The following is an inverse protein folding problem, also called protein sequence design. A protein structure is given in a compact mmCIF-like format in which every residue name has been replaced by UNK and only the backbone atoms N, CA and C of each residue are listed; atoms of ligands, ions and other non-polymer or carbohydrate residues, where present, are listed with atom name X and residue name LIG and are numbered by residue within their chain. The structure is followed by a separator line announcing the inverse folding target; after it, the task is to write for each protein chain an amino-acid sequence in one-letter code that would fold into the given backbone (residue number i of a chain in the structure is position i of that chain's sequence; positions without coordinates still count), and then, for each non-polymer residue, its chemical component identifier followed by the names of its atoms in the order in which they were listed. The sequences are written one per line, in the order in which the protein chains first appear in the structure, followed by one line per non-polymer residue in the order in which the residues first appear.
data_IF_738096025996
#
_entry.id   IF_738096025996
#
_cell.length_a   1.000
_cell.length_b   1.000
_cell.length_c   1.000
_cell.angle_alpha   90.00
_cell.angle_beta   90.00
_cell.angle_gamma   90.00
#
_symmetry.space_group_name_H-M   'P 1'
#
loop_
_entity.id
_entity.type
_entity.pdbx_description
1 polymer ?
#
# COMPACT_ATOMS: atom_id res chain seq x y z
N UNK A 1 -6.95 0.80 -5.68
CA UNK A 1 -6.76 -0.33 -5.43
C UNK A 1 -7.90 -0.81 -3.99
N UNK A 2 -7.61 -2.60 -4.77
CA UNK A 2 -8.78 -3.13 -3.75
C UNK A 2 -8.08 -4.39 -2.58
N UNK A 3 -8.27 -5.50 -1.50
CA UNK A 3 -7.89 -6.07 -1.08
C UNK A 3 -7.36 -6.88 -1.52
N UNK A 4 -6.37 -7.15 -1.31
CA UNK A 4 -5.64 -8.34 -2.14
C UNK A 4 -4.63 -8.29 -3.31
N UNK A 5 -4.58 -6.83 -3.34
CA UNK A 5 -3.66 -6.64 -4.30
C UNK A 5 -1.84 -6.99 -3.54
N UNK A 6 -0.78 -6.66 -4.37
CA UNK A 6 0.51 -6.66 -3.90
C UNK A 6 0.56 -5.11 -4.60
N UNK A 7 1.70 -4.80 -3.48
CA UNK A 7 1.95 -3.24 -3.80
C UNK A 7 3.26 -3.19 -3.39
N UNK A 8 4.16 -2.13 -3.39
CA UNK A 8 5.40 -1.69 -2.89
C UNK A 8 5.13 -0.21 -2.88
N UNK A 9 6.01 0.45 -2.26
CA UNK A 9 6.55 2.12 -2.12
C UNK A 9 6.77 2.01 -3.70
N UNK A 10 6.41 3.60 -3.97
CA UNK A 10 7.11 4.33 -5.46
C UNK A 10 8.54 4.52 -4.99
N UNK A 11 9.60 4.54 -5.95
CA UNK A 11 11.35 4.95 -5.67
C UNK A 11 11.48 5.89 -4.86
N UNK A 12 10.51 7.07 -5.48
CA UNK A 12 10.79 8.63 -4.93
C UNK A 12 10.51 8.77 -3.23
N UNK A 13 9.39 7.27 -2.79
CA UNK A 13 9.45 7.82 -0.93
C UNK A 13 10.34 7.47 -0.39
N UNK A 14 11.57 8.64 0.44
CA UNK A 14 12.18 8.63 1.24
C UNK A 14 12.25 7.55 2.21
N UNK A 15 13.13 6.40 2.16
CA UNK A 15 13.47 5.29 3.35
C UNK A 15 12.22 4.20 2.93
N UNK A 16 11.57 4.05 2.23
CA UNK A 16 10.62 3.45 1.84
C UNK A 16 10.81 2.04 0.70
N UNK A 17 11.95 2.61 -0.18
CA UNK A 17 11.84 1.81 -1.49
C UNK A 17 12.41 0.83 -1.44
N UNK A 18 12.98 0.10 -0.38
CA UNK A 18 13.60 -1.35 -0.52
C UNK A 18 12.71 -2.63 0.64
N UNK A 19 11.72 -1.80 1.17
CA UNK A 19 10.92 -2.75 2.18
C UNK A 19 10.21 -3.33 1.37
N UNK A 20 10.40 -4.47 -0.04
CA UNK A 20 9.70 -4.90 -0.62
C UNK A 20 8.47 -4.99 -0.67
N UNK A 21 7.56 -5.73 -1.20
CA UNK A 21 6.18 -5.93 -1.43
C UNK A 21 5.32 -6.49 -0.10
N UNK A 22 4.26 -5.27 -0.20
CA UNK A 22 3.24 -5.86 0.56
C UNK A 22 1.72 -5.73 0.55
N UNK A 23 0.72 -6.56 0.95
CA UNK A 23 -0.47 -7.30 1.00
C UNK A 23 -1.53 -5.90 1.15
N UNK A 24 -2.16 -5.72 0.21
CA UNK A 24 -3.35 -4.78 0.82
C UNK A 24 -4.36 -5.22 1.12
N UNK A 25 -4.85 -5.33 2.66
CA UNK A 25 -5.61 -5.74 3.52
C UNK A 25 -7.10 -4.82 4.05
N UNK A 26 -6.81 -3.44 3.67
CA UNK A 26 -7.70 -3.13 3.65
C UNK A 26 -7.89 -1.78 2.82
N UNK A 27 -9.15 -0.80 2.70
CA UNK A 27 -9.26 -0.15 1.89
C UNK A 27 -10.10 0.79 2.39
N UNK A 28 -10.08 2.19 2.38
CA UNK A 28 -11.04 3.08 2.67
C UNK A 28 -10.43 4.65 2.37
N UNK A 29 -11.73 5.26 1.41
CA UNK A 29 -11.84 6.72 1.50
C UNK A 29 -11.59 7.54 2.48
N UNK A 30 -10.92 9.25 2.68
CA UNK A 30 -10.80 9.76 3.49
C UNK A 30 -11.27 11.13 2.92
N UNK A 31 -12.06 11.94 3.05
CA UNK A 31 -12.18 13.11 2.42
C UNK A 31 -11.21 14.20 2.43
N UNK A 32 -9.80 14.04 3.56
CA UNK A 32 -8.85 14.90 3.46
C UNK A 32 -8.14 14.43 2.44
N UNK A 33 -7.10 13.11 2.58
CA UNK A 33 -6.15 11.97 2.24
C UNK A 33 -6.82 11.20 1.26
N UNK A 34 -7.96 11.28 0.92
CA UNK A 34 -7.79 10.35 -0.41
C UNK A 34 -8.05 8.95 -0.17
N UNK A 35 -7.59 7.99 -1.06
CA UNK A 35 -7.55 6.67 -0.68
C UNK A 35 -6.41 6.53 0.09
N UNK A 36 -6.70 5.58 1.73
CA UNK A 36 -6.37 5.23 2.67
C UNK A 36 -5.81 3.31 2.34
N UNK A 37 -4.98 3.05 2.54
CA UNK A 37 -4.62 1.67 2.40
C UNK A 37 -3.61 1.20 3.43
N UNK A 38 -4.31 0.18 4.06
CA UNK A 38 -3.66 -0.30 4.91
C UNK A 38 -3.01 -1.63 4.61
N UNK A 39 -1.62 -1.86 4.49
CA UNK A 39 -0.60 -2.94 4.21
C UNK A 39 -0.36 -4.21 5.38
N UNK A 40 -0.14 -4.85 4.60
CA UNK A 40 0.75 -6.24 5.87
C UNK A 40 1.90 -6.81 5.17
N UNK A 41 2.67 -7.08 6.03
CA UNK A 41 4.19 -7.56 5.77
C UNK A 41 4.35 -8.67 6.55
N UNK A 42 4.58 -9.55 6.83
CA UNK A 42 4.84 -10.90 8.16
C UNK A 42 4.03 -10.22 8.97
N UNK A 43 4.39 -9.82 10.15
CA UNK A 43 3.81 -9.22 11.35
C UNK A 43 3.45 -7.74 11.30
N UNK A 44 3.98 -6.92 10.16
CA UNK A 44 3.70 -5.98 10.46
C UNK A 44 2.70 -4.96 9.68
N UNK A 45 1.97 -4.07 10.26
CA UNK A 45 0.95 -3.31 9.52
C UNK A 45 1.26 -2.03 9.09
N UNK A 46 0.73 -1.36 8.33
CA UNK A 46 1.15 0.06 8.08
C UNK A 46 0.37 0.86 7.40
N UNK A 47 -0.22 1.70 7.44
CA UNK A 47 -1.27 2.49 7.04
C UNK A 47 -0.93 3.76 5.81
N UNK A 48 -1.40 4.17 4.98
CA UNK A 48 -0.51 4.53 3.91
C UNK A 48 -1.09 5.38 2.53
N UNK A 49 -1.34 6.54 2.01
CA UNK A 49 -2.07 6.71 0.99
C UNK A 49 -1.52 6.22 -0.18
N UNK A 50 -2.20 5.45 -1.15
CA UNK A 50 -2.33 5.10 -2.39
C UNK A 50 -1.28 5.68 -3.43
N UNK A 51 -1.20 7.07 -3.44
CA UNK A 51 -0.65 7.61 -3.85
C UNK A 51 0.98 7.23 -3.70
N UNK A 52 1.53 7.11 -3.15
CA UNK A 52 2.74 6.85 -2.77
C UNK A 52 3.12 4.89 -2.94
N UNK A 53 2.05 4.61 -3.76
CA UNK A 53 2.44 2.86 -3.66
C UNK A 53 2.42 2.14 -5.39
N UNK A 54 2.89 1.79 -6.30
CA UNK A 54 2.92 1.43 -6.89
C UNK A 54 1.84 0.23 -7.08
N UNK A 55 1.48 -0.60 -7.60
CA UNK A 55 0.64 -2.23 -8.20
C UNK A 55 1.35 -2.89 -8.63
N UNK A 56 1.81 -3.74 -8.23
CA UNK A 56 2.58 -5.00 -8.84
C UNK A 56 1.90 -6.07 -9.25
N UNK A 57 0.52 -6.29 -8.80
CA UNK A 57 -0.23 -7.40 -9.35
C UNK A 57 -1.66 -7.32 -8.15
N UNK A 58 -2.87 -8.10 -8.92
CA UNK A 58 -3.75 -7.89 -8.51
C UNK A 58 -4.47 -9.59 -7.77
N UNK A 59 -5.24 -9.24 -6.77
CA UNK A 59 -5.65 -10.93 -6.73
C UNK A 59 -6.70 -11.99 -7.62
N UNK A 60 -6.82 -10.96 -8.51
CA UNK A 60 -7.44 -11.82 -9.74
C UNK A 60 -6.62 -13.15 -10.11
#
# INVERSE_FOLDING_TARGET
MIVGDLVKYKKHIPGQRDKGVFLVVNVEIDEMFGELVTLKQGNEQRRTNSSHLDKISSSR
#
